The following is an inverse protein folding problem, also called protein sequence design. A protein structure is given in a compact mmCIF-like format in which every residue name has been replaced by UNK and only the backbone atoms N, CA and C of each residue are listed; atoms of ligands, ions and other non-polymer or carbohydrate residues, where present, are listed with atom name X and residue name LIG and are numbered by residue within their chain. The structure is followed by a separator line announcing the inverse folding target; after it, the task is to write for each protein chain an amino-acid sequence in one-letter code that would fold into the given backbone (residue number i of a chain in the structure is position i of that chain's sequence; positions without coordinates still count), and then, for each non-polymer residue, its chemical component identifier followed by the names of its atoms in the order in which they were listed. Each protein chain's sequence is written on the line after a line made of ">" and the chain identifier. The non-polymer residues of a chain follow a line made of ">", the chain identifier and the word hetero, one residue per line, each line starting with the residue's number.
data_IF_179598831544
#
_entry.id   IF_179598831544
#
_cell.length_a   1.000
_cell.length_b   1.000
_cell.length_c   1.000
_cell.angle_alpha   90.00
_cell.angle_beta   90.00
_cell.angle_gamma   90.00
#
_symmetry.space_group_name_H-M   'P 1'
#
loop_
_entity.id
_entity.type
_entity.pdbx_description
1 polymer ?
#
# COMPACT_ATOMS: atom_id res chain seq x y z
N UNK A 1 -22.72 -10.48 -42.33
CA UNK A 1 -22.56 -9.36 -41.70
C UNK A 1 -20.91 -9.81 -41.69
N UNK A 2 -20.39 -8.42 -41.96
CA UNK A 2 -19.15 -8.21 -42.11
C UNK A 2 -18.36 -8.45 -40.77
N UNK A 3 -17.08 -9.05 -40.62
CA UNK A 3 -16.57 -9.46 -38.92
C UNK A 3 -15.69 -8.05 -38.61
N UNK A 4 -15.67 -6.87 -39.61
CA UNK A 4 -15.00 -5.74 -39.35
C UNK A 4 -15.81 -4.95 -41.01
N UNK A 5 -16.40 -3.37 -40.34
CA UNK A 5 -16.83 -2.70 -40.58
C UNK A 5 -15.42 -1.56 -41.44
N UNK A 6 -14.51 -1.52 -40.58
CA UNK A 6 -13.01 -1.08 -41.64
C UNK A 6 -12.74 -1.96 -42.40
N UNK A 7 -12.64 -3.07 -42.93
CA UNK A 7 -12.60 -3.93 -43.94
C UNK A 7 -13.29 -3.60 -45.00
N UNK A 8 -14.83 -3.35 -44.77
CA UNK A 8 -15.59 -3.33 -45.35
C UNK A 8 -15.49 -2.21 -46.26
N UNK A 9 -14.88 -1.11 -45.44
CA UNK A 9 -14.69 0.76 -46.09
C UNK A 9 -13.31 0.24 -46.55
N UNK A 10 -12.29 -0.60 -46.30
CA UNK A 10 -11.27 -0.64 -47.15
C UNK A 10 -11.35 -0.92 -48.49
N UNK A 11 -12.07 -2.11 -48.72
CA UNK A 11 -12.24 -2.74 -49.94
C UNK A 11 -13.66 -2.07 -50.76
N UNK A 12 -14.11 -1.12 -50.24
CA UNK A 12 -15.72 -0.85 -50.66
C UNK A 12 -15.24 -0.19 -52.21
N UNK A 13 -15.82 -0.73 -52.93
CA UNK A 13 -15.52 -0.08 -54.78
C UNK A 13 -16.31 0.87 -54.62
N UNK A 14 -15.64 2.40 -54.81
CA UNK A 14 -15.87 3.81 -55.11
C UNK A 14 -15.47 4.44 -56.19
N UNK A 15 -15.98 5.26 -57.04
CA UNK A 15 -15.04 5.60 -58.27
C UNK A 15 -13.56 6.07 -58.06
N UNK A 16 -13.13 6.07 -57.32
CA UNK A 16 -11.68 6.03 -57.28
C UNK A 16 -10.93 4.87 -57.17
N UNK A 17 -11.55 3.79 -56.74
CA UNK A 17 -11.16 2.23 -57.34
C UNK A 17 -11.25 1.60 -57.96
N UNK A 18 -12.37 2.51 -58.49
CA UNK A 18 -12.98 1.65 -60.55
C UNK A 18 -11.79 2.04 -61.41
N UNK A 19 -11.16 3.22 -61.17
CA UNK A 19 -9.89 3.21 -61.83
C UNK A 19 -8.56 2.63 -62.07
N UNK A 20 -8.24 2.00 -61.23
CA UNK A 20 -7.49 0.89 -61.11
C UNK A 20 -7.87 -0.18 -61.65
N UNK A 21 -7.24 -0.68 -62.72
CA UNK A 21 -7.80 -1.67 -63.76
C UNK A 21 -7.10 -3.00 -62.90
N UNK A 22 -8.30 -3.53 -62.47
CA UNK A 22 -8.00 -5.04 -61.52
C UNK A 22 -7.55 -6.05 -63.03
N UNK A 23 -6.54 -6.03 -63.22
CA UNK A 23 -5.97 -7.30 -63.82
C UNK A 23 -5.42 -8.15 -62.97
N UNK A 24 -5.04 -9.61 -63.36
CA UNK A 24 -4.54 -10.82 -62.46
C UNK A 24 -3.01 -10.06 -62.47
N UNK A 25 -2.66 -9.46 -62.99
CA UNK A 25 -1.27 -8.96 -63.33
C UNK A 25 -1.00 -8.24 -62.00
N UNK A 26 -1.70 -7.28 -61.45
CA UNK A 26 -1.61 -6.03 -60.59
C UNK A 26 -2.44 -6.38 -59.49
N UNK A 27 -2.67 -6.92 -58.54
CA UNK A 27 -3.53 -7.10 -57.47
C UNK A 27 -2.94 -5.89 -56.68
N UNK A 28 -4.66 -5.01 -55.83
CA UNK A 28 -4.77 -4.04 -55.68
C UNK A 28 -4.78 -4.77 -53.73
N UNK A 29 -3.11 -3.74 -53.88
CA UNK A 29 -2.42 -4.87 -52.07
C UNK A 29 -2.40 -3.23 -51.43
N UNK A 30 -2.97 -3.52 -50.14
CA UNK A 30 -3.33 -2.58 -49.00
C UNK A 30 -2.63 -2.96 -48.02
N UNK A 31 -1.46 -1.78 -47.54
CA UNK A 31 -0.23 -1.95 -47.16
C UNK A 31 -0.63 -1.91 -45.58
N UNK A 32 -0.67 -2.73 -44.52
CA UNK A 32 -0.70 -2.51 -43.05
C UNK A 32 0.42 -2.10 -42.40
N UNK A 33 0.28 -0.82 -41.75
CA UNK A 33 1.78 -0.17 -40.93
C UNK A 33 1.57 0.02 -39.91
N UNK A 34 0.20 0.23 -39.23
CA UNK A 34 -0.16 0.34 -38.07
C UNK A 34 -0.18 -0.84 -36.76
N UNK A 35 -0.37 -2.26 -37.12
CA UNK A 35 0.00 -3.25 -36.39
C UNK A 35 1.12 -4.25 -36.44
N UNK A 36 1.62 -5.12 -35.95
CA UNK A 36 2.52 -5.86 -35.86
C UNK A 36 1.73 -7.46 -36.58
N UNK A 37 3.04 -7.53 -37.48
CA UNK A 37 2.41 -8.85 -38.23
C UNK A 37 1.72 -9.98 -37.62
N UNK A 38 2.24 -10.84 -36.46
CA UNK A 38 1.93 -11.64 -35.43
C UNK A 38 0.68 -10.74 -35.23
N UNK A 39 0.15 -9.75 -34.56
CA UNK A 39 -1.13 -9.32 -33.94
C UNK A 39 -2.21 -9.40 -35.08
N UNK A 40 -2.04 -8.90 -35.94
CA UNK A 40 -2.56 -8.99 -37.38
C UNK A 40 -3.42 -10.89 -37.59
N UNK A 41 -2.20 -11.24 -37.47
CA UNK A 41 -2.43 -12.87 -37.89
C UNK A 41 -3.63 -13.66 -37.16
N UNK A 42 -3.13 -13.50 -35.56
CA UNK A 42 -4.09 -14.03 -34.93
C UNK A 42 -5.72 -13.44 -35.17
N UNK A 43 -5.57 -11.97 -35.16
CA UNK A 43 -7.01 -11.08 -35.77
C UNK A 43 -7.36 -11.91 -37.04
N UNK A 44 -6.57 -12.66 -37.91
CA UNK A 44 -7.35 -13.01 -38.97
C UNK A 44 -7.78 -14.50 -38.99
N UNK A 45 -7.02 -15.20 -38.27
CA UNK A 45 -7.25 -16.25 -37.76
C UNK A 45 -8.65 -16.30 -36.71
N UNK A 46 -8.70 -15.51 -35.85
CA UNK A 46 -10.06 -15.25 -35.62
C UNK A 46 -10.97 -15.24 -36.39
N UNK A 47 -11.13 -14.02 -37.35
CA UNK A 47 -11.92 -13.79 -37.94
C UNK A 47 -12.77 -14.93 -39.15
N UNK A 48 -11.85 -15.61 -39.30
CA UNK A 48 -12.11 -17.16 -40.39
C UNK A 48 -12.51 -18.69 -39.60
N UNK A 49 -11.98 -18.32 -38.71
CA UNK A 49 -11.99 -19.84 -37.94
C UNK A 49 -12.45 -19.59 -36.27
N UNK A 50 -12.79 -18.35 -35.61
CA UNK A 50 -12.64 -18.10 -34.21
C UNK A 50 -11.26 -18.94 -33.43
N UNK A 51 -10.55 -18.84 -33.99
CA UNK A 51 -8.98 -19.59 -33.22
C UNK A 51 -8.53 -18.57 -32.98
N UNK A 52 -7.92 -18.30 -31.43
CA UNK A 52 -6.79 -18.14 -31.00
C UNK A 52 -6.20 -19.24 -29.89
N UNK A 53 -5.25 -19.58 -30.72
CA UNK A 53 -4.59 -20.69 -30.57
C UNK A 53 -2.89 -20.01 -30.39
N UNK A 54 -3.24 -19.40 -30.79
CA UNK A 54 -1.60 -18.28 -31.13
C UNK A 54 -1.98 -17.19 -30.51
N UNK A 55 -3.10 -16.71 -29.54
CA UNK A 55 -2.77 -15.72 -28.32
C UNK A 55 -2.41 -16.61 -27.12
N UNK A 56 -1.54 -15.67 -26.38
CA UNK A 56 -0.73 -15.07 -25.76
C UNK A 56 -0.27 -14.00 -24.73
N UNK A 57 0.20 -13.98 -23.72
CA UNK A 57 0.16 -13.00 -22.71
C UNK A 57 1.29 -11.90 -23.58
N UNK A 58 2.00 -12.29 -24.29
CA UNK A 58 3.36 -11.54 -24.76
C UNK A 58 2.63 -10.86 -25.69
N UNK A 59 1.40 -11.33 -26.93
CA UNK A 59 1.09 -10.65 -27.91
C UNK A 59 -0.34 -10.18 -27.28
N UNK A 60 -1.22 -10.51 -26.78
CA UNK A 60 -2.16 -10.27 -25.93
C UNK A 60 -2.43 -8.49 -26.22
N UNK A 61 -1.72 -7.77 -25.72
CA UNK A 61 -2.30 -6.25 -25.85
C UNK A 61 -1.99 -5.71 -27.46
N UNK A 62 -1.20 -6.44 -28.04
CA UNK A 62 -0.87 -6.04 -29.97
C UNK A 62 -2.50 -6.02 -30.54
N UNK A 63 -2.74 -7.67 -30.01
CA UNK A 63 -3.68 -8.07 -30.45
C UNK A 63 -5.13 -7.27 -30.14
N UNK A 64 -5.17 -7.04 -28.27
CA UNK A 64 -6.24 -6.02 -28.62
C UNK A 64 -6.18 -5.12 -28.97
N UNK A 65 -4.74 -4.01 -29.22
CA UNK A 65 -5.36 -2.56 -29.70
C UNK A 65 -5.55 -2.91 -31.22
N UNK A 66 -4.98 -3.89 -32.18
CA UNK A 66 -5.30 -4.94 -33.66
C UNK A 66 -6.63 -4.92 -33.93
N UNK A 67 -7.75 -5.44 -33.14
CA UNK A 67 -9.16 -5.72 -32.89
C UNK A 67 -9.74 -4.49 -32.68
N UNK A 68 -9.45 -3.59 -31.86
CA UNK A 68 -9.85 -1.96 -31.62
C UNK A 68 -10.29 -1.24 -32.73
N UNK A 69 -8.38 -1.61 -33.55
CA UNK A 69 -8.52 -0.57 -34.82
C UNK A 69 -9.85 -0.82 -35.70
N UNK A 70 -9.61 -2.48 -35.96
CA UNK A 70 -10.00 -2.71 -37.34
C UNK A 70 -11.54 -3.23 -36.81
N UNK A 71 -11.76 -2.84 -35.79
CA UNK A 71 -13.13 -3.13 -35.17
C UNK A 71 -13.94 -4.38 -34.80
N UNK A 72 -13.33 -5.49 -34.65
CA UNK A 72 -13.37 -6.66 -34.15
C UNK A 72 -13.90 -6.78 -33.20
N UNK A 73 -15.39 -6.54 -33.14
CA UNK A 73 -15.50 -6.47 -30.95
C UNK A 73 -15.91 -7.97 -30.82
N UNK A 74 -16.11 -9.07 -31.28
CA UNK A 74 -15.97 -10.07 -30.66
C UNK A 74 -14.58 -10.42 -30.34
N UNK A 75 -13.96 -10.29 -30.69
CA UNK A 75 -12.18 -10.46 -30.57
C UNK A 75 -12.18 -9.41 -29.45
N UNK A 76 -12.17 -8.37 -29.46
CA UNK A 76 -12.38 -7.12 -28.11
C UNK A 76 -12.96 -7.95 -26.94
N UNK A 77 -13.63 -8.53 -27.14
CA UNK A 77 -14.80 -9.10 -26.08
C UNK A 77 -14.03 -10.35 -25.40
N UNK A 78 -13.59 -11.22 -26.27
CA UNK A 78 -12.95 -12.19 -25.67
C UNK A 78 -11.69 -12.27 -24.99
N UNK A 79 -10.86 -10.76 -25.43
CA UNK A 79 -9.50 -10.13 -24.62
C UNK A 79 -9.48 -9.56 -23.22
N UNK A 80 -10.70 -8.77 -23.48
CA UNK A 80 -11.30 -8.30 -22.05
C UNK A 80 -11.64 -9.50 -21.19
N UNK A 81 -11.66 -11.00 -21.33
CA UNK A 81 -11.99 -11.89 -20.74
C UNK A 81 -10.17 -12.34 -20.19
N UNK A 82 -9.35 -12.28 -20.68
CA UNK A 82 -7.93 -12.72 -20.75
C UNK A 82 -7.40 -12.88 -19.36
N UNK A 83 -6.57 -14.02 -18.81
CA UNK A 83 -6.07 -14.25 -17.42
C UNK A 83 -4.74 -12.65 -17.36
N UNK A 84 -5.15 -11.96 -16.73
CA UNK A 84 -3.97 -10.84 -16.21
C UNK A 84 -2.52 -11.37 -15.79
N UNK A 85 -2.94 -12.56 -15.11
CA UNK A 85 -1.92 -13.44 -14.97
C UNK A 85 -0.64 -13.73 -15.53
N UNK A 86 -1.51 -13.83 -16.84
CA UNK A 86 -0.32 -14.10 -17.65
C UNK A 86 0.69 -13.10 -18.65
N UNK A 87 0.05 -11.90 -18.23
CA UNK A 87 0.55 -10.65 -18.74
C UNK A 87 2.03 -10.85 -18.36
N UNK A 88 2.99 -10.24 -18.93
CA UNK A 88 4.02 -10.29 -18.71
C UNK A 88 4.30 -8.66 -18.21
N UNK A 89 3.51 -7.53 -18.41
CA UNK A 89 4.14 -6.09 -17.83
C UNK A 89 2.33 -5.63 -17.46
N UNK A 90 1.93 -5.83 -16.05
CA UNK A 90 0.34 -5.76 -15.93
C UNK A 90 -0.01 -4.10 -15.93
N UNK A 91 1.42 -3.33 -15.57
CA UNK A 91 1.67 -1.95 -15.60
C UNK A 91 1.35 -1.32 -17.14
N UNK A 92 1.71 -1.89 -18.09
CA UNK A 92 1.45 -1.70 -19.51
C UNK A 92 0.43 -1.64 -19.62
N UNK A 93 0.01 -2.94 -19.71
CA UNK A 93 -1.57 -3.53 -20.12
C UNK A 93 -2.38 -2.34 -19.21
N UNK A 94 -2.45 -2.29 -18.24
CA UNK A 94 -3.28 -1.08 -17.50
C UNK A 94 -3.32 -0.03 -18.05
N UNK A 95 -2.29 0.71 -18.44
CA UNK A 95 -1.97 1.99 -19.29
C UNK A 95 -2.83 1.67 -20.72
N UNK A 96 -2.63 0.95 -21.56
CA UNK A 96 -3.28 0.23 -22.62
C UNK A 96 -4.16 0.10 -23.05
N UNK A 97 -4.79 -0.40 -22.22
CA UNK A 97 -6.73 -0.82 -21.44
C UNK A 97 -7.22 0.54 -22.22
N UNK A 98 -6.21 1.35 -20.72
CA UNK A 98 -7.44 2.78 -20.60
C UNK A 98 -6.91 3.82 -21.63
N UNK A 99 -5.77 3.42 -22.55
CA UNK A 99 -5.90 4.27 -23.98
C UNK A 99 -7.45 3.81 -24.99
N UNK A 100 -7.45 2.57 -25.07
CA UNK A 100 -8.25 2.06 -25.57
C UNK A 100 -9.62 2.28 -24.91
N UNK A 101 -9.94 2.81 -23.85
CA UNK A 101 -11.32 2.65 -23.52
C UNK A 101 -11.51 1.62 -22.86
N UNK A 102 -10.97 0.73 -22.91
CA UNK A 102 -11.46 -0.60 -22.41
C UNK A 102 -11.50 -0.75 -20.44
N UNK A 103 -12.75 0.06 -19.80
CA UNK A 103 -12.35 0.21 -18.63
C UNK A 103 -12.63 -0.99 -17.46
N UNK A 104 -13.44 -1.50 -18.04
CA UNK A 104 -13.50 -3.02 -17.63
C UNK A 104 -11.78 -3.39 -17.25
N UNK A 105 -11.12 -4.06 -17.97
CA UNK A 105 -10.12 -4.89 -18.39
C UNK A 105 -9.09 -3.69 -17.55
N UNK A 106 -8.86 -2.45 -17.83
CA UNK A 106 -8.08 -1.35 -17.05
C UNK A 106 -8.41 -1.74 -15.50
N UNK A 107 -9.49 -1.91 -15.09
CA UNK A 107 -10.00 -1.85 -13.84
C UNK A 107 -9.72 -3.33 -12.69
N UNK A 108 -9.49 -4.17 -13.86
CA UNK A 108 -9.56 -5.66 -13.87
C UNK A 108 -7.78 -5.56 -13.62
N UNK A 109 -7.07 -4.83 -14.30
CA UNK A 109 -5.29 -4.81 -14.31
C UNK A 109 -4.88 -4.37 -12.67
N UNK A 110 -5.64 -3.27 -12.44
CA UNK A 110 -6.12 -2.17 -11.05
C UNK A 110 -6.04 -3.13 -10.46
N UNK A 111 -6.79 -3.74 -9.96
CA UNK A 111 -7.52 -4.58 -8.69
C UNK A 111 -5.77 -5.79 -8.88
N UNK A 112 -5.96 -6.41 -9.48
CA UNK A 112 -4.56 -7.29 -9.89
C UNK A 112 -3.24 -6.85 -9.46
N UNK A 113 -2.89 -5.01 -9.49
CA UNK A 113 -2.07 -4.65 -8.74
C UNK A 113 -2.18 -4.15 -7.52
N UNK A 114 -3.04 -4.06 -7.03
CA UNK A 114 -3.40 -3.97 -5.50
C UNK A 114 -3.66 -4.85 -4.95
N UNK A 115 -3.91 -6.00 -5.26
CA UNK A 115 -3.72 -7.69 -4.58
C UNK A 115 -1.98 -8.28 -4.67
N UNK A 116 -1.72 -7.91 -5.63
CA UNK A 116 0.07 -8.55 -5.61
C UNK A 116 0.93 -7.23 -5.82
N UNK A 117 0.30 -6.45 -5.26
CA UNK A 117 1.23 -5.06 -5.06
C UNK A 117 2.99 -5.00 -4.21
N UNK A 118 2.64 -6.02 -3.45
CA UNK A 118 4.22 -6.51 -2.53
C UNK A 118 5.34 -6.94 -3.61
N UNK A 119 5.01 -7.85 -4.49
CA UNK A 119 5.86 -8.72 -5.69
C UNK A 119 5.90 -7.62 -6.51
N UNK A 120 5.06 -7.38 -7.06
CA UNK A 120 4.88 -6.08 -8.34
C UNK A 120 5.73 -5.07 -8.00
N UNK A 121 5.62 -4.58 -6.55
CA UNK A 121 6.70 -2.92 -6.72
C UNK A 121 8.05 -3.14 -6.80
N UNK A 122 8.24 -5.05 -6.28
CA UNK A 122 9.97 -5.39 -6.94
C UNK A 122 10.61 -5.87 -7.88
N UNK A 123 9.75 -5.68 -8.57
CA UNK A 123 9.80 -5.98 -10.03
C UNK A 123 10.59 -5.08 -11.35
N UNK A 124 10.94 -5.80 -12.05
CA UNK A 124 11.52 -4.56 -13.14
C UNK A 124 10.68 -4.26 -14.54
N UNK A 125 9.53 -4.93 -14.00
CA UNK A 125 8.70 -4.05 -14.82
C UNK A 125 7.77 -2.36 -14.11
N UNK A 126 7.85 -2.73 -13.19
CA UNK A 126 7.47 -1.55 -12.10
C UNK A 126 8.61 -0.37 -12.71
N UNK A 127 9.88 -0.45 -13.20
CA UNK A 127 11.19 0.51 -13.21
C UNK A 127 10.69 1.18 -14.17
N UNK A 128 9.82 0.44 -15.43
CA UNK A 128 9.31 0.90 -16.69
C UNK A 128 8.40 2.01 -16.66
N UNK A 129 7.71 2.31 -15.47
CA UNK A 129 6.36 3.03 -15.81
C UNK A 129 7.08 4.77 -15.68
N UNK A 130 6.07 5.53 -15.81
CA UNK A 130 5.99 6.81 -16.25
C UNK A 130 6.10 7.37 -14.25
N UNK A 131 6.30 8.38 -13.93
CA UNK A 131 6.40 9.62 -12.76
C UNK A 131 4.71 9.59 -12.34
N UNK A 132 3.21 9.68 -13.55
CA UNK A 132 2.01 10.01 -13.10
C UNK A 132 1.84 8.87 -12.83
N UNK A 133 2.05 7.43 -13.36
CA UNK A 133 1.37 6.43 -13.15
C UNK A 133 1.97 5.74 -11.74
N UNK A 134 3.43 6.22 -11.25
CA UNK A 134 4.10 5.90 -10.22
C UNK A 134 3.02 7.05 -8.91
N UNK A 135 3.02 7.73 -9.27
CA UNK A 135 2.24 8.77 -8.30
C UNK A 135 0.77 8.16 -8.18
N UNK A 136 -0.17 7.41 -9.30
CA UNK A 136 -1.19 7.24 -9.49
C UNK A 136 -1.57 6.00 -8.65
N UNK A 137 -0.36 4.93 -8.83
CA UNK A 137 -0.56 3.75 -7.59
C UNK A 137 -0.13 3.73 -6.56
N UNK A 138 1.05 4.80 -6.21
CA UNK A 138 1.39 4.55 -4.86
C UNK A 138 0.13 5.58 -3.95
N UNK A 139 0.13 6.52 -4.14
CA UNK A 139 -1.53 7.42 -3.87
C UNK A 139 -2.48 6.30 -3.20
N UNK A 140 -3.04 5.27 -3.99
CA UNK A 140 -3.65 4.00 -3.78
C UNK A 140 -4.19 3.43 -2.65
N UNK A 141 -5.22 3.72 -1.41
CA UNK A 141 -5.72 2.94 -0.68
C UNK A 141 -5.93 1.66 -0.45
N UNK A 142 -5.83 1.12 -2.03
CA UNK A 142 -6.07 -0.54 -1.71
C UNK A 142 -5.02 -1.50 -2.15
N UNK A 143 -3.85 -0.59 -2.39
CA UNK A 143 -2.70 -1.46 -2.29
C UNK A 143 -2.38 -2.44 -0.96
N UNK A 144 -2.50 -3.69 -1.33
CA UNK A 144 -2.24 -4.61 -0.04
C UNK A 144 -1.02 -5.10 0.38
N UNK A 145 0.05 -3.71 1.21
CA UNK A 145 1.18 -4.06 1.45
C UNK A 145 0.87 -3.56 2.96
N UNK A 146 2.20 -4.79 3.91
CA UNK A 146 2.45 -4.46 5.19
C UNK A 146 3.18 -3.86 5.63
N UNK A 147 4.18 -2.86 4.93
CA UNK A 147 5.36 -2.22 5.49
C UNK A 147 5.29 -0.98 4.12
N UNK A 148 5.17 0.38 4.44
CA UNK A 148 5.31 1.34 4.12
C UNK A 148 6.86 1.58 3.53
N UNK A 149 7.20 0.95 4.27
CA UNK A 149 9.05 1.13 4.02
C UNK A 149 8.78 0.07 2.39
N UNK A 150 8.64 -1.16 2.32
CA UNK A 150 8.58 -1.40 0.78
C UNK A 150 8.16 -0.61 -0.58
N UNK A 151 7.11 0.24 0.29
CA UNK A 151 6.80 1.31 -1.32
C UNK A 151 8.07 2.44 -1.69
N UNK A 152 8.39 2.95 -0.41
CA UNK A 152 9.55 3.56 -0.06
C UNK A 152 11.36 3.32 -1.07
N UNK A 153 11.67 1.74 -0.50
CA UNK A 153 12.32 1.27 -1.30
C UNK A 153 12.08 1.12 -2.94
N UNK A 154 10.75 0.47 -3.41
CA UNK A 154 10.40 0.79 -4.52
C UNK A 154 10.75 1.76 -5.58
N UNK A 155 10.15 2.42 -5.21
CA UNK A 155 10.37 4.34 -4.97
C UNK A 155 11.58 4.61 -5.46
N UNK A 156 12.60 4.72 -4.83
CA UNK A 156 13.97 4.60 -4.51
C UNK A 156 14.78 4.19 -5.70
N UNK A 157 14.52 2.76 -5.91
CA UNK A 157 14.77 1.88 -7.04
C UNK A 157 14.42 2.54 -8.22
N UNK A 158 12.97 3.18 -8.20
CA UNK A 158 12.68 4.05 -9.38
C UNK A 158 13.41 4.77 -10.03
N UNK A 159 13.41 5.65 -9.16
CA UNK A 159 14.41 6.79 -8.78
C UNK A 159 15.91 6.61 -9.15
N UNK A 160 16.23 5.77 -8.73
CA UNK A 160 17.98 6.01 -9.36
C UNK A 160 17.74 4.77 -11.00
N UNK A 161 17.14 4.67 -10.96
CA UNK A 161 16.45 3.61 -13.04
C UNK A 161 16.25 4.81 -13.51
N UNK A 162 15.39 6.08 -12.62
CA UNK A 162 15.15 7.03 -13.80
C UNK A 162 16.48 8.06 -13.92
N UNK A 163 17.24 7.87 -12.89
CA UNK A 163 18.56 9.00 -12.83
C UNK A 163 19.53 8.22 -13.95
N UNK A 164 19.39 6.90 -13.73
CA UNK A 164 20.29 5.87 -15.10
C UNK A 164 20.27 6.33 -16.52
N UNK A 165 18.47 6.20 -17.02
CA UNK A 165 18.12 6.49 -17.95
C UNK A 165 18.37 7.66 -18.34
N UNK A 166 18.56 8.88 -17.48
CA UNK A 166 19.05 10.52 -17.66
C UNK A 166 20.65 10.39 -17.67
N UNK A 167 21.41 9.69 -17.20
CA UNK A 167 22.52 9.28 -17.61
C UNK A 167 22.95 11.16 -16.28
N UNK A 168 22.42 10.78 -15.57
CA UNK A 168 22.81 11.44 -14.24
C UNK A 168 23.06 10.76 -12.70
N UNK A 169 23.49 11.45 -11.93
CA UNK A 169 24.19 10.80 -10.85
C UNK A 169 22.87 10.05 -9.61
N UNK A 170 22.90 9.21 -9.45
CA UNK A 170 21.96 9.18 -8.40
C UNK A 170 22.11 9.89 -6.91
N UNK A 171 21.82 10.71 -6.94
CA UNK A 171 22.19 11.96 -6.24
C UNK A 171 20.58 12.28 -4.67
N UNK A 172 20.92 12.72 -4.03
CA UNK A 172 19.45 12.96 -3.32
C UNK A 172 18.70 14.08 -4.18
N UNK A 173 19.29 14.75 -4.12
CA UNK A 173 18.58 16.09 -5.15
C UNK A 173 17.72 15.26 -6.49
N UNK A 174 18.74 14.47 -7.26
CA UNK A 174 18.09 14.09 -8.56
C UNK A 174 17.02 12.62 -8.33
N UNK A 175 17.34 12.55 -6.81
CA UNK A 175 15.63 11.14 -6.76
C UNK A 175 15.15 11.95 -6.28
N UNK A 176 14.98 12.93 -5.51
CA UNK A 176 14.04 13.58 -5.03
C UNK A 176 13.16 14.51 -6.48
N UNK A 177 14.10 14.71 -7.36
CA UNK A 177 13.38 15.63 -8.46
C UNK A 177 13.10 14.62 -9.51
N UNK A 178 13.34 13.03 -9.60
CA UNK A 178 12.55 12.07 -10.60
C UNK A 178 11.43 11.80 -9.96
N UNK A 179 11.41 11.95 -7.96
CA UNK A 179 10.47 11.68 -7.66
C UNK A 179 9.39 12.40 -8.07
N UNK A 180 9.46 13.63 -7.66
CA UNK A 180 8.50 14.93 -7.88
C UNK A 180 7.63 14.89 -6.62
N UNK A 181 6.21 14.75 -7.67
CA UNK A 181 4.93 14.64 -6.49
C UNK A 181 4.80 13.37 -6.17
N UNK A 182 4.94 11.66 -6.49
CA UNK A 182 4.80 10.53 -5.92
C UNK A 182 5.66 10.63 -4.47
N UNK A 183 6.36 12.01 -4.03
CA UNK A 183 7.28 11.53 -3.10
C UNK A 183 6.25 11.62 -1.88
N UNK A 184 5.55 12.97 -2.26
CA UNK A 184 4.16 13.05 -1.30
C UNK A 184 2.94 11.77 -1.24
N UNK A 185 2.87 11.13 -1.82
CA UNK A 185 2.00 10.19 -1.81
C UNK A 185 2.55 9.07 -0.88
N UNK A 186 3.64 8.93 -0.65
CA UNK A 186 3.95 7.80 0.47
C UNK A 186 3.74 8.20 1.89
N UNK A 187 3.63 7.36 3.04
CA UNK A 187 3.16 7.38 3.87
C UNK A 187 4.06 7.46 5.45
N UNK A 188 5.14 8.20 5.22
CA UNK A 188 6.05 7.90 5.79
C UNK A 188 5.63 8.00 7.87
N UNK A 189 4.85 8.99 7.82
CA UNK A 189 4.39 8.41 9.29
C UNK A 189 3.79 7.19 9.90
N UNK A 190 3.75 6.38 9.09
CA UNK A 190 3.08 4.95 9.24
C UNK A 190 4.47 4.14 9.13
N UNK A 191 5.81 4.53 8.77
CA UNK A 191 6.84 3.61 8.93
C UNK A 191 7.86 3.86 10.36
N UNK A 192 7.76 2.60 11.13
CA UNK A 192 8.44 2.88 12.25
C UNK A 192 9.45 4.03 12.34
N UNK A 193 9.46 4.17 13.67
CA UNK A 193 10.74 5.33 13.90
C UNK A 193 11.81 4.32 13.41
N UNK A 194 12.52 4.15 13.95
CA UNK A 194 13.48 3.09 13.85
C UNK A 194 14.35 2.86 11.81
N UNK A 195 13.07 2.22 11.60
CA UNK A 195 13.46 2.18 9.94
C UNK A 195 13.19 3.40 9.49
N UNK A 196 12.76 4.25 9.71
CA UNK A 196 12.66 6.10 9.40
C UNK A 196 13.62 6.73 9.41
N UNK A 197 14.44 6.36 10.77
CA UNK A 197 15.84 6.95 11.31
C UNK A 197 16.73 6.21 10.02
N UNK A 198 17.19 4.59 10.11
CA UNK A 198 17.80 3.80 9.42
C UNK A 198 17.79 4.29 7.91
N UNK A 199 16.71 4.31 7.14
CA UNK A 199 16.74 4.00 5.44
C UNK A 199 16.20 5.54 5.05
N UNK A 200 15.70 6.58 5.71
CA UNK A 200 15.00 7.55 5.40
C UNK A 200 15.52 8.82 5.40
N UNK A 201 16.02 9.39 6.69
CA UNK A 201 17.08 10.22 7.38
C UNK A 201 17.73 10.16 6.10
N UNK A 202 18.68 9.09 6.66
CA UNK A 202 19.95 8.70 5.97
C UNK A 202 20.17 8.95 4.34
N UNK A 203 18.79 9.02 3.86
CA UNK A 203 19.25 9.03 2.45
C UNK A 203 19.55 10.65 1.71
N UNK A 204 18.94 11.59 2.64
CA UNK A 204 18.83 13.19 2.22
C UNK A 204 17.82 13.42 1.53
N UNK A 205 16.61 12.03 0.84
CA UNK A 205 15.91 13.22 0.05
C UNK A 205 14.72 13.99 0.48
N UNK A 206 14.66 13.09 1.87
CA UNK A 206 13.59 14.08 2.59
C UNK A 206 13.94 15.41 3.13
N UNK A 207 13.62 17.13 3.21
CA UNK A 207 14.37 18.17 3.88
C UNK A 207 14.27 17.83 5.24
N UNK A 208 14.96 18.76 5.95
CA UNK A 208 15.03 18.31 7.47
C UNK A 208 13.67 18.83 8.32
N UNK A 209 12.98 19.77 7.79
CA UNK A 209 11.71 20.00 8.27
C UNK A 209 10.42 18.94 7.85
N UNK A 210 10.71 18.45 6.59
CA UNK A 210 9.49 17.09 6.90
C UNK A 210 10.13 15.86 7.61
N UNK A 211 11.39 15.76 7.45
CA UNK A 211 11.83 14.97 8.99
C UNK A 211 11.43 15.06 10.11
N UNK A 212 11.33 16.42 10.31
CA UNK A 212 11.40 16.76 11.98
C UNK A 212 9.50 16.68 11.67
N UNK A 213 8.91 16.64 10.48
CA UNK A 213 7.55 16.68 11.18
C UNK A 213 6.85 15.08 10.95
N UNK A 214 7.65 14.53 10.52
CA UNK A 214 7.46 12.85 10.54
C UNK A 214 7.81 12.24 12.35
N UNK A 215 9.05 12.71 12.67
CA UNK A 215 9.38 12.19 13.89
C UNK A 215 8.57 12.89 15.11
N UNK A 216 8.15 14.50 15.03
CA UNK A 216 7.00 14.71 15.80
C UNK A 216 5.64 14.11 15.74
N UNK A 217 5.29 13.72 14.88
CA UNK A 217 4.26 12.74 14.24
C UNK A 217 4.27 11.39 15.41
N UNK A 218 5.53 10.77 15.08
CA UNK A 218 5.82 9.76 15.57
C UNK A 218 5.58 10.04 17.73
N UNK A 219 6.33 10.98 18.14
CA UNK A 219 6.51 11.25 19.63
C UNK A 219 5.21 11.53 19.86
N UNK A 220 4.30 12.18 18.98
CA UNK A 220 2.88 12.43 19.34
C UNK A 220 1.95 12.74 18.74
N UNK A 221 1.06 11.83 18.32
CA UNK A 221 0.40 11.74 16.92
C UNK A 221 -0.72 13.52 16.78
N UNK A 222 -1.02 13.51 17.61
CA UNK A 222 -1.83 15.17 17.99
C UNK A 222 -1.45 16.05 17.87
N UNK A 223 -0.04 15.82 17.42
CA UNK A 223 0.86 17.38 17.22
C UNK A 223 0.62 17.52 15.48
N UNK A 224 0.09 16.70 14.68
CA UNK A 224 -0.01 16.78 13.52
C UNK A 224 -0.19 18.09 12.70
N UNK A 225 -1.00 18.94 13.96
CA UNK A 225 -1.76 20.64 12.65
C UNK A 225 -1.63 21.52 13.96
N UNK A 226 -0.61 20.84 15.32
CA UNK A 226 -0.46 22.66 16.47
C UNK A 226 0.53 23.25 15.49
N UNK A 227 0.01 24.79 15.81
CA UNK A 227 0.41 26.04 15.87
C UNK A 227 2.00 25.81 16.37
N UNK A 228 3.02 26.45 15.60
CA UNK A 228 4.15 26.57 15.77
C UNK A 228 5.37 25.44 15.62
N UNK A 229 4.15 24.35 15.43
CA UNK A 229 5.49 23.41 14.94
C UNK A 229 5.48 22.96 13.22
N UNK A 230 6.38 21.72 12.66
CA UNK A 230 6.41 21.85 11.34
C UNK A 230 5.52 20.71 10.91
N UNK A 231 4.61 21.35 9.27
CA UNK A 231 3.39 20.99 8.74
C UNK A 231 3.72 19.54 8.45
N UNK A 232 2.20 18.65 8.69
CA UNK A 232 2.53 17.57 8.24
C UNK A 232 2.24 17.74 6.68
N UNK A 233 3.04 17.10 5.95
CA UNK A 233 2.96 17.35 4.16
C UNK A 233 2.71 15.83 3.76
N UNK A 234 2.67 14.77 4.41
CA UNK A 234 2.43 12.89 4.05
C UNK A 234 1.40 12.80 4.58
N UNK A 235 0.36 12.07 3.79
CA UNK A 235 -0.33 11.09 4.93
C UNK A 235 -0.17 9.92 5.96
N UNK A 236 -1.18 10.59 7.13
CA UNK A 236 -1.20 9.47 8.12
C UNK A 236 -2.19 8.59 7.95
N UNK A 237 -2.97 8.61 7.35
CA UNK A 237 -4.14 7.40 7.37
C UNK A 237 -3.32 6.02 7.05
N UNK A 238 -3.75 4.58 7.30
CA UNK A 238 -3.27 3.44 7.35
C UNK A 238 -3.91 3.27 5.69
N UNK A 239 -3.52 2.38 4.84
CA UNK A 239 -4.19 1.73 3.62
C UNK A 239 -5.45 0.74 4.08
N UNK A 240 -6.51 0.11 3.06
CA UNK A 240 -7.54 -0.66 3.16
C UNK A 240 -6.74 -1.63 3.20
N UNK A 241 -6.78 -2.33 4.81
CA UNK A 241 -6.44 -3.71 4.90
C UNK A 241 -8.17 -4.73 5.03
N UNK A 242 -8.06 -5.86 4.90
CA UNK A 242 -8.43 -6.78 5.23
C UNK A 242 -8.20 -7.20 5.83
N UNK A 243 -7.23 -7.36 6.63
CA UNK A 243 -6.43 -8.41 7.68
C UNK A 243 -7.55 -7.86 9.22
N UNK A 244 -8.02 -8.56 9.50
CA UNK A 244 -8.98 -8.73 10.86
C UNK A 244 -8.42 -8.53 12.00
N UNK A 245 -7.20 -9.38 11.85
CA UNK A 245 -6.52 -9.71 13.27
C UNK A 245 -5.04 -9.37 13.16
N UNK A 246 -3.91 -9.17 14.13
CA UNK A 246 -2.99 -8.71 14.34
C UNK A 246 -2.39 -8.93 15.58
N UNK A 247 -0.89 -8.66 15.92
CA UNK A 247 -0.36 -8.85 17.15
C UNK A 247 0.44 -7.64 17.27
N UNK A 248 0.26 -6.76 18.30
CA UNK A 248 1.15 -5.59 18.83
C UNK A 248 2.48 -6.16 19.86
N UNK A 249 3.82 -5.86 19.90
CA UNK A 249 4.79 -6.45 20.24
C UNK A 249 5.09 -5.17 21.38
N UNK A 250 5.53 -5.28 22.01
CA UNK A 250 6.26 -4.18 23.13
C UNK A 250 7.28 -4.75 23.97
N UNK A 251 8.68 -3.92 24.41
CA UNK A 251 9.54 -4.26 25.07
C UNK A 251 9.99 -2.99 25.49
N UNK A 252 10.05 -3.55 26.94
CA UNK A 252 10.03 -1.93 27.68
C UNK A 252 11.45 -2.24 28.47
N UNK A 253 12.14 -1.46 27.64
CA UNK A 253 13.45 -1.56 28.07
C UNK A 253 13.94 -0.58 29.28
N UNK A 254 15.11 -0.95 30.44
CA UNK A 254 15.16 -0.02 31.55
C UNK A 254 14.12 -0.17 32.51
N UNK A 255 13.59 -1.22 32.87
CA UNK A 255 12.16 -1.09 33.21
C UNK A 255 12.61 -1.02 35.14
N UNK A 256 13.62 -1.21 35.51
CA UNK A 256 13.92 -0.51 37.05
C UNK A 256 14.23 1.14 36.78
N UNK A 257 14.69 1.89 36.02
CA UNK A 257 14.27 2.78 35.79
C UNK A 257 13.05 3.46 35.07
N UNK A 258 12.32 3.22 34.29
CA UNK A 258 10.84 3.18 34.16
C UNK A 258 10.14 3.01 35.26
N UNK A 259 10.15 2.16 36.60
CA UNK A 259 9.65 2.02 37.69
C UNK A 259 9.66 3.12 38.46
N UNK A 260 11.22 3.68 38.32
CA UNK A 260 11.11 5.12 39.28
C UNK A 260 10.99 6.28 38.92
N UNK A 261 10.75 6.43 37.51
CA UNK A 261 10.08 7.72 36.92
C UNK A 261 8.62 8.20 37.61
N UNK A 262 8.18 9.22 37.27
CA UNK A 262 7.27 10.31 37.93
C UNK A 262 5.83 9.64 37.42
N UNK A 263 4.93 9.27 38.24
CA UNK A 263 3.60 9.02 38.04
C UNK A 263 3.02 9.65 36.30
N UNK A 264 2.09 8.76 35.70
CA UNK A 264 2.08 9.40 34.27
C UNK A 264 3.32 9.44 33.06
N UNK A 265 4.18 8.60 33.38
CA UNK A 265 4.96 8.49 32.78
C UNK A 265 4.77 7.56 31.55
N UNK A 266 5.02 7.58 30.44
CA UNK A 266 4.25 7.22 29.31
C UNK A 266 5.23 6.23 28.19
N UNK A 267 5.37 5.47 27.55
CA UNK A 267 5.67 4.42 26.58
C UNK A 267 4.28 3.95 25.53
N UNK A 268 4.71 4.24 24.31
CA UNK A 268 4.03 3.58 22.99
C UNK A 268 4.88 2.62 22.03
N UNK A 269 4.15 1.85 22.15
CA UNK A 269 4.69 0.53 20.65
C UNK A 269 5.27 1.30 19.58
N UNK A 270 5.84 0.55 18.82
CA UNK A 270 5.44 0.56 17.07
C UNK A 270 3.87 0.76 16.77
N UNK A 271 3.40 1.08 15.75
CA UNK A 271 1.47 0.85 15.74
C UNK A 271 1.23 -0.29 14.20
N UNK A 272 0.84 -0.74 14.45
CA UNK A 272 -0.01 -1.70 13.20
C UNK A 272 -1.06 -1.21 12.94
N UNK A 273 -1.64 -1.41 11.35
CA UNK A 273 -2.67 -1.06 10.73
C UNK A 273 -3.84 -2.54 10.68
N UNK A 274 -5.03 -2.59 11.59
CA UNK A 274 -6.14 -3.45 10.92
C UNK A 274 -7.31 -3.12 10.92
N UNK A 275 -7.51 -3.30 9.77
CA UNK A 275 -9.09 -2.23 8.81
C UNK A 275 -8.66 -1.14 9.14
N UNK A 276 -7.44 -0.95 8.63
CA UNK A 276 -7.52 0.81 8.07
C UNK A 276 -7.13 1.23 9.00
N UNK A 277 -6.96 0.85 10.50
CA UNK A 277 -7.05 1.91 11.96
C UNK A 277 -5.68 1.49 12.59
N UNK A 278 -4.66 2.38 12.91
CA UNK A 278 -3.64 2.36 13.45
C UNK A 278 -4.00 2.08 14.93
N UNK A 279 -3.19 1.34 15.34
CA UNK A 279 -3.26 0.32 16.68
C UNK A 279 -2.01 0.47 17.43
N UNK A 280 -1.45 0.86 18.42
CA UNK A 280 -0.29 0.72 19.03
C UNK A 280 -0.65 0.50 20.84
N UNK A 281 0.23 -0.20 21.54
CA UNK A 281 0.36 -0.20 22.68
C UNK A 281 0.39 1.06 23.28
N UNK A 282 -0.31 1.37 24.45
CA UNK A 282 0.39 2.01 25.78
C UNK A 282 0.52 2.12 26.81
N UNK A 283 1.66 1.93 27.72
CA UNK A 283 2.01 1.57 28.87
C UNK A 283 2.37 2.92 29.64
N UNK A 284 1.51 3.06 30.66
CA UNK A 284 2.27 3.96 32.30
C UNK A 284 1.80 3.50 33.42
N UNK A 285 2.93 4.20 33.89
CA UNK A 285 2.66 4.45 35.25
C UNK A 285 1.44 5.08 35.77
N UNK A 286 0.79 4.34 36.53
CA UNK A 286 -0.34 4.69 37.50
C UNK A 286 -0.66 4.30 39.09
N UNK A 287 -0.65 5.06 39.74
CA UNK A 287 -0.88 4.81 41.15
C UNK A 287 -2.70 4.61 41.69
N UNK A 288 -2.91 4.15 42.50
CA UNK A 288 -4.18 3.93 43.19
C UNK A 288 -4.40 4.89 44.41
N UNK A 289 -5.94 5.49 43.85
CA UNK A 289 -6.34 6.42 45.60
C UNK A 289 -5.26 6.64 46.22
N UNK A 290 -4.33 7.73 45.72
CA UNK A 290 -3.09 8.41 46.90
C UNK A 290 -2.25 7.18 47.39
N UNK A 291 -2.36 5.84 46.75
CA UNK A 291 -1.24 4.96 47.41
C UNK A 291 0.39 5.39 47.19
N UNK A 292 0.92 4.76 47.76
CA UNK A 292 2.49 5.01 47.10
C UNK A 292 2.54 3.89 45.96
N UNK A 293 2.24 2.70 45.99
CA UNK A 293 1.84 1.92 44.92
C UNK A 293 1.60 1.77 43.23
N UNK A 294 2.95 1.69 43.04
CA UNK A 294 2.95 2.34 41.25
C UNK A 294 2.58 0.88 40.73
N UNK A 295 2.09 0.85 39.39
CA UNK A 295 1.21 0.30 38.79
C UNK A 295 1.55 0.05 37.38
N UNK A 296 2.14 -0.80 36.63
CA UNK A 296 2.04 -0.97 35.18
C UNK A 296 0.59 -0.88 34.66
N UNK A 297 0.30 0.06 34.16
CA UNK A 297 -1.00 -0.13 33.19
C UNK A 297 -0.98 -0.05 31.54
N UNK A 298 -1.60 -1.10 31.12
CA UNK A 298 -1.42 -1.78 29.69
C UNK A 298 -2.73 -1.44 28.68
N UNK A 299 -2.48 -0.90 27.72
CA UNK A 299 -3.62 -0.32 27.12
C UNK A 299 -3.71 -0.60 25.25
N UNK A 300 -4.60 -1.07 24.77
CA UNK A 300 -4.41 -0.76 23.91
C UNK A 300 -5.30 0.67 23.45
N UNK A 301 -4.44 1.39 21.78
CA UNK A 301 -4.97 2.58 21.71
C UNK A 301 -4.90 2.65 20.62
N UNK A 302 -6.35 2.79 19.85
CA UNK A 302 -6.00 3.51 18.67
C UNK A 302 -5.84 5.41 18.44
N UNK A 303 -5.20 5.36 17.01
CA UNK A 303 -4.67 6.59 17.10
C UNK A 303 -4.66 7.44 16.16
N UNK A 304 -5.97 7.33 15.62
CA UNK A 304 -6.77 8.02 14.73
C UNK A 304 -6.74 9.59 15.32
N UNK A 305 -6.74 10.76 14.66
CA UNK A 305 -6.34 11.94 15.23
C UNK A 305 -8.52 12.28 15.10
N UNK A 306 -8.60 13.28 16.46
CA UNK A 306 -9.85 13.85 16.83
C UNK A 306 -10.92 14.13 15.80
N UNK A 307 -10.05 14.83 14.82
CA UNK A 307 -10.66 15.69 13.71
C UNK A 307 -10.77 14.80 12.74
N UNK A 308 -10.24 13.92 12.73
CA UNK A 308 -10.24 12.79 11.20
C UNK A 308 -11.86 11.88 11.17
N UNK A 309 -12.74 12.74 11.05
CA UNK A 309 -14.31 11.94 10.81
C UNK A 309 -14.83 10.96 12.13
N UNK A 310 -15.80 10.59 12.15
CA UNK A 310 -16.04 9.63 13.11
C UNK A 310 -16.33 8.40 13.18
N UNK A 311 -14.97 7.76 13.48
CA UNK A 311 -14.74 6.22 13.15
C UNK A 311 -15.22 5.54 14.33
N UNK A 312 -15.28 4.08 14.09
CA UNK A 312 -15.86 3.51 15.10
C UNK A 312 -15.52 2.22 14.81
N UNK A 313 -14.76 1.22 15.95
CA UNK A 313 -14.35 -0.19 15.49
C UNK A 313 -15.11 -1.21 16.90
N UNK A 314 -15.51 -2.11 16.25
CA UNK A 314 -15.74 -3.53 17.40
C UNK A 314 -14.19 -4.34 17.56
N UNK A 315 -13.79 -4.26 18.15
CA UNK A 315 -12.18 -5.25 18.52
C UNK A 315 -12.64 -6.31 19.69
N UNK A 316 -12.17 -7.39 19.96
CA UNK A 316 -11.48 -8.27 20.87
C UNK A 316 -10.04 -8.22 20.84
N UNK A 317 -9.76 -8.04 22.22
CA UNK A 317 -8.09 -7.72 22.49
C UNK A 317 -7.63 -8.42 23.59
N UNK A 318 -6.37 -9.35 23.96
CA UNK A 318 -6.09 -10.35 24.38
C UNK A 318 -4.88 -9.29 24.66
N UNK A 319 -5.00 -8.55 25.84
CA UNK A 319 -3.37 -8.44 26.56
C UNK A 319 -2.76 -9.39 27.47
N UNK A 320 -1.40 -9.18 27.07
CA UNK A 320 -0.60 -10.07 27.68
C UNK A 320 0.97 -9.68 28.26
N UNK A 321 1.09 -10.28 29.76
CA UNK A 321 3.09 -9.93 29.63
C UNK A 321 3.49 -11.17 29.26
N UNK A 322 4.31 -11.43 28.84
CA UNK A 322 5.03 -12.84 28.06
C UNK A 322 6.00 -12.99 29.11
N UNK A 323 5.84 -14.65 29.44
CA UNK A 323 6.71 -14.81 30.32
C UNK A 323 8.24 -15.15 29.60
N UNK A 324 9.02 -14.43 30.89
CA UNK A 324 10.63 -15.20 29.95
C UNK A 324 11.08 -16.86 30.63
N UNK A 325 10.46 -16.53 31.44
CA UNK A 325 10.72 -17.91 31.65
C UNK A 325 10.36 -19.59 30.99
N UNK A 326 10.91 -20.36 30.55
CA UNK A 326 10.59 -21.83 30.07
C UNK A 326 9.52 -22.43 31.03
N UNK A 327 8.08 -22.28 30.16
CA UNK A 327 7.14 -23.10 31.55
C UNK A 327 5.94 -22.27 32.38
N UNK A 328 6.41 -21.26 32.31
CA UNK A 328 5.74 -20.24 33.17
C UNK A 328 4.74 -19.53 32.20
N UNK A 329 3.27 -19.23 32.64
CA UNK A 329 2.50 -18.84 31.27
C UNK A 329 2.41 -17.19 31.24
N UNK A 330 1.78 -16.72 30.19
CA UNK A 330 2.09 -15.59 30.23
C UNK A 330 0.53 -15.12 30.90
N UNK A 331 0.68 -13.66 31.90
CA UNK A 331 -0.17 -12.89 32.01
C UNK A 331 -1.12 -12.29 31.62
N UNK A 332 -2.19 -12.96 31.29
CA UNK A 332 -3.04 -12.33 30.28
C UNK A 332 -4.77 -11.81 31.25
N UNK A 333 -5.10 -10.95 30.36
CA UNK A 333 -6.23 -10.17 30.23
C UNK A 333 -6.96 -9.99 28.98
N UNK A 334 -8.40 -10.35 29.02
CA UNK A 334 -8.88 -9.99 27.95
C UNK A 334 -10.00 -8.82 27.58
N UNK A 335 -10.76 -7.96 26.76
CA UNK A 335 -12.03 -7.34 26.79
C UNK A 335 -12.04 -7.56 24.89
N UNK A 336 -13.50 -7.23 25.21
CA UNK A 336 -14.68 -6.88 23.80
C UNK A 336 -15.02 -5.97 23.96
N UNK A 337 -14.90 -4.88 23.19
CA UNK A 337 -15.76 -3.34 23.54
C UNK A 337 -15.86 -2.85 21.97
N UNK A 338 -16.16 -1.21 21.85
CA UNK A 338 -16.23 -1.09 20.73
C UNK A 338 -15.81 0.60 21.17
N UNK A 339 -14.58 0.57 20.17
CA UNK A 339 -13.89 1.95 20.67
C UNK A 339 -13.91 3.03 19.27
N UNK A 340 -13.96 4.37 19.85
CA UNK A 340 -14.14 5.17 18.80
C UNK A 340 -13.42 6.70 19.20
N UNK A 341 -13.64 7.53 18.72
CA UNK A 341 -12.74 9.00 19.15
C UNK A 341 -13.14 9.48 20.72
N UNK A 342 -14.68 9.19 21.27
CA UNK A 342 -14.38 9.41 22.32
C UNK A 342 -13.82 8.65 23.43
N UNK A 343 -13.64 7.46 22.86
CA UNK A 343 -12.94 6.57 23.81
C UNK A 343 -12.43 5.34 22.93
N UNK A 344 -11.07 6.13 22.40
CA UNK A 344 -10.30 5.87 21.59
C UNK A 344 -9.09 4.75 22.05
N UNK A 345 -8.79 4.10 23.47
CA UNK A 345 -8.35 3.74 24.01
C UNK A 345 -8.94 2.82 25.06
N UNK A 346 -8.25 1.65 25.39
CA UNK A 346 -8.69 0.77 26.67
C UNK A 346 -7.88 -0.42 27.10
N UNK A 347 -7.85 -0.68 28.18
CA UNK A 347 -7.10 -1.51 29.06
C UNK A 347 -7.05 -1.61 30.45
N UNK A 348 -5.91 -2.20 31.08
CA UNK A 348 -6.31 -2.43 32.54
C UNK A 348 -5.23 -1.78 33.68
N UNK A 349 -4.75 -1.66 34.78
CA UNK A 349 -3.87 -1.28 35.63
C UNK A 349 -3.77 -3.03 36.18
N UNK A 350 -3.00 -3.38 35.21
CA UNK A 350 -2.20 -4.59 34.65
C UNK A 350 -2.16 -5.51 35.98
N UNK A 351 -0.43 -5.08 36.87
CA UNK A 351 0.14 -5.52 38.14
C UNK A 351 1.23 -4.40 38.58
N UNK A 352 1.29 -4.91 39.72
CA UNK A 352 2.17 -4.15 40.44
C UNK A 352 3.57 -4.11 39.57
N UNK A 353 4.72 -2.88 40.51
CA UNK A 353 5.73 -3.13 39.61
C UNK A 353 6.39 -4.52 40.87
N UNK A 354 5.85 -3.98 42.19
CA UNK A 354 6.39 -5.23 43.20
C UNK A 354 6.44 -6.32 42.34
N UNK A 355 5.46 -6.96 42.13
CA UNK A 355 4.64 -8.32 41.72
C UNK A 355 5.20 -8.36 39.87
N UNK A 356 5.52 -7.45 39.40
CA UNK A 356 6.17 -7.46 37.70
C UNK A 356 7.84 -7.90 38.17
N UNK A 357 8.28 -6.99 38.90
CA UNK A 357 9.94 -7.63 39.10
C UNK A 357 10.19 -8.72 40.36
N UNK A 358 9.41 -9.57 40.58
CA UNK A 358 9.56 -10.58 41.56
C UNK A 358 9.72 -11.66 40.28
N UNK A 359 11.34 -12.08 40.57
CA UNK A 359 11.70 -13.26 40.08
C UNK A 359 11.16 -14.56 40.17
N UNK A 360 10.03 -15.20 40.80
CA UNK A 360 9.35 -15.79 40.93
C UNK A 360 8.26 -15.90 39.94
N UNK A 361 7.80 -14.90 39.69
CA UNK A 361 7.22 -14.93 38.84
C UNK A 361 7.27 -15.04 37.34
N UNK A 362 8.73 -14.95 36.93
CA UNK A 362 9.02 -14.87 35.55
C UNK A 362 8.65 -14.03 34.62
N UNK A 363 8.28 -12.61 35.03
CA UNK A 363 7.58 -11.84 33.88
C UNK A 363 8.73 -10.91 33.46
N UNK A 364 9.82 -10.39 34.11
CA UNK A 364 10.87 -9.24 34.21
C UNK A 364 12.03 -10.04 33.42
N UNK A 365 13.07 -9.82 32.76
CA UNK A 365 14.54 -10.43 32.32
C UNK A 365 15.05 -9.42 32.97
N UNK A 366 15.63 -10.04 34.22
CA UNK A 366 16.62 -9.19 35.12
C UNK A 366 17.86 -9.04 34.31
N UNK A 367 18.62 -9.75 33.99
CA UNK A 367 19.90 -9.58 32.85
C UNK A 367 19.35 -8.54 31.74
N UNK A 368 18.47 -8.24 31.26
CA UNK A 368 18.05 -7.44 29.99
C UNK A 368 17.67 -5.86 30.86
N UNK A 369 17.11 -6.02 32.04
CA UNK A 369 15.97 -4.68 32.96
C UNK A 369 14.97 -5.15 31.75
N UNK A 370 14.14 -5.89 31.13
CA UNK A 370 13.13 -5.91 30.27
C UNK A 370 12.08 -6.39 30.43
N UNK A 371 10.58 -6.05 29.94
CA UNK A 371 10.14 -6.78 30.01
C UNK A 371 8.98 -6.67 28.91
N UNK A 372 8.29 -7.41 28.24
CA UNK A 372 7.99 -7.86 26.90
C UNK A 372 6.25 -7.87 27.18
N UNK A 373 5.70 -7.30 26.16
CA UNK A 373 4.21 -6.69 26.49
C UNK A 373 4.08 -7.68 25.29
N UNK A 374 2.42 -8.09 25.11
CA UNK A 374 1.77 -8.21 23.35
C UNK A 374 0.28 -7.90 24.08
N UNK A 375 -0.22 -7.70 22.71
CA UNK A 375 -1.90 -7.61 22.25
C UNK A 375 -2.19 -8.37 21.11
N UNK A 376 -2.95 -9.47 20.92
CA UNK A 376 -3.61 -10.25 20.20
C UNK A 376 -4.93 -9.21 20.10
N UNK A 377 -4.99 -8.53 18.57
CA UNK A 377 -6.04 -7.79 18.47
C UNK A 377 -7.25 -8.57 16.92
N UNK A 378 -8.29 -8.44 17.53
CA UNK A 378 -9.21 -8.79 16.49
C UNK A 378 -10.19 -7.72 16.53
N UNK A 379 -10.74 -7.17 14.70
CA UNK A 379 -11.53 -6.35 14.69
C UNK A 379 -12.28 -6.84 13.68
N UNK A 380 -13.91 -6.82 14.36
CA UNK A 380 -15.09 -7.72 13.19
C UNK A 380 -15.64 -6.44 12.75
N UNK A 381 -16.03 -5.57 12.61
CA UNK A 381 -16.58 -4.47 11.71
C UNK A 381 -15.90 -2.85 12.38
N UNK A 382 -15.05 -2.65 10.89
CA UNK A 382 -14.82 -1.35 11.31
C UNK A 382 -15.33 -0.46 10.40
N UNK A 383 -15.73 1.47 10.81
CA UNK A 383 -16.31 2.06 9.98
C UNK A 383 -15.46 2.78 10.18
N UNK A 384 -14.66 2.49 8.43
CA UNK A 384 -13.55 3.61 7.83
C UNK A 384 -13.94 4.56 7.72
N UNK A 385 -12.99 5.81 7.83
CA UNK A 385 -12.80 7.28 7.46
C UNK A 385 -13.71 7.21 5.84
N UNK A 386 -14.96 8.14 5.85
CA UNK A 386 -14.88 8.51 4.50
C UNK A 386 -14.09 9.17 4.15
N UNK A 387 -13.57 8.96 2.71
CA UNK A 387 -12.42 9.65 2.27
C UNK A 387 -13.04 11.42 2.33
N UNK A 388 -12.30 12.34 3.13
CA UNK A 388 -12.36 13.57 2.62
C UNK A 388 -12.58 13.85 1.00
N UNK A 389 -13.51 13.95 0.14
CA UNK A 389 -13.32 14.70 -1.06
C UNK A 389 -12.11 15.57 -1.41
N UNK A 390 -11.26 15.45 -1.43
CA UNK A 390 -10.44 16.81 -1.76
C UNK A 390 -11.52 17.24 -3.28
N UNK A 391 -12.34 18.44 -2.99
CA UNK A 391 -12.85 19.30 -4.13
C UNK A 391 -11.46 19.55 -4.59
N UNK A 392 -11.25 18.88 -5.92
CA UNK A 392 -10.48 19.74 -6.84
C UNK A 392 -10.07 21.30 -6.93
#
# INVERSE_FOLDING_TARGET
>A
MFASDVFESMFRFDDKNAMAKFSADCPHVIEVTDVEAEAFKVMLSFIYAEDLSELNGQNAMTVLYAANKYNVSLLVKALLDFPINELPNVFLAFVEARLLNENGFSRRCLDYIDQNAETLLKSEEFLQIDQNLLCEIIKRDQLKINDELTIWNAAIRWADERCAQMLIECSAENRRDALGPALFRIRFPLITTKKFALNIVSSCVLTMEEQLAVLQYHCNPNLRDAPGLYPMAFPCHGRISDQKEGTLTMDIEKLSEFARERVNSSRYSDGIYIKGLPWKIWAKINTKNNSTEKWLSFYLLCTVPKEDGNWSCECSATLRIVSQNKGTKDLTRKFERILNNKENSWGFLFITFEELMDPSKGFYDKNEDKVTLAIDIKVEEAKPMKPRQYSE
#
